data_IF_039118873943
#
_entry.id   IF_039118873943
#
_cell.length_a   1.000
_cell.length_b   1.000
_cell.length_c   1.000
_cell.angle_alpha   90.00
_cell.angle_beta   90.00
_cell.angle_gamma   90.00
#
_symmetry.space_group_name_H-M   'P 1'
#
loop_
_entity.id
_entity.type
_entity.pdbx_description
1 polymer ?
#
# COMPACT_ATOMS: atom_id res chain seq x y z
N UNK A 1 1.41 -0.91 -1.84
CA UNK A 1 2.41 -0.55 -2.37
C UNK A 1 2.99 0.07 -1.18
N UNK A 2 4.62 0.28 -1.82
CA UNK A 2 5.62 0.74 -0.71
C UNK A 2 5.19 2.23 -0.24
N UNK A 3 5.27 2.79 0.78
CA UNK A 3 5.51 4.27 0.73
C UNK A 3 6.51 4.70 0.51
N UNK A 4 6.73 5.99 0.09
CA UNK A 4 7.69 6.55 -0.06
C UNK A 4 8.99 6.16 1.22
N UNK A 5 8.54 6.31 2.29
CA UNK A 5 9.58 6.02 3.56
C UNK A 5 10.41 4.62 3.12
N UNK A 6 9.30 3.86 3.23
CA UNK A 6 9.70 2.10 2.65
C UNK A 6 10.26 2.00 1.39
N UNK A 7 10.41 2.76 0.18
CA UNK A 7 11.22 2.79 -0.90
C UNK A 7 12.61 3.81 -0.94
N UNK A 8 12.74 4.83 0.39
CA UNK A 8 13.91 5.03 0.60
C UNK A 8 15.10 4.93 1.30
N UNK A 9 14.19 4.08 2.50
CA UNK A 9 14.76 2.94 2.75
C UNK A 9 15.54 1.49 2.28
N UNK A 10 15.03 0.90 1.63
CA UNK A 10 14.93 0.00 0.06
C UNK A 10 16.15 0.71 -0.42
N UNK A 11 16.31 1.86 -1.24
CA UNK A 11 16.74 1.90 -2.38
C UNK A 11 16.41 2.92 -3.40
N UNK A 12 16.89 3.89 -4.01
CA UNK A 12 16.52 4.51 -4.79
C UNK A 12 16.24 3.99 -6.37
N UNK A 13 16.77 2.89 -6.63
CA UNK A 13 16.83 2.55 -7.78
C UNK A 13 15.55 1.86 -8.78
N UNK A 14 14.82 2.82 -8.65
CA UNK A 14 13.17 2.84 -8.94
C UNK A 14 13.13 4.20 -10.11
N UNK A 15 12.02 4.15 -11.00
CA UNK A 15 11.93 5.24 -11.98
C UNK A 15 10.78 6.64 -11.52
N UNK A 16 10.29 6.38 -10.30
CA UNK A 16 9.45 7.33 -9.16
C UNK A 16 9.20 6.68 -8.13
N UNK A 17 9.06 7.41 -6.61
CA UNK A 17 8.46 6.79 -5.70
C UNK A 17 6.85 6.24 -6.02
N UNK A 18 5.77 5.33 -5.50
CA UNK A 18 4.97 5.03 -6.03
C UNK A 18 4.03 5.39 -5.64
N UNK A 19 4.18 6.14 -4.30
CA UNK A 19 3.25 6.81 -3.33
C UNK A 19 2.99 8.38 -3.97
N UNK A 20 4.00 8.84 -4.28
CA UNK A 20 4.52 9.80 -4.87
C UNK A 20 3.24 10.29 -5.86
N UNK A 21 3.63 9.14 -6.99
CA UNK A 21 3.30 8.85 -8.10
C UNK A 21 1.66 8.83 -8.44
N UNK A 22 1.30 7.99 -6.80
CA UNK A 22 -0.52 8.08 -6.77
C UNK A 22 -0.50 9.03 -6.72
N UNK A 23 -0.19 10.07 -5.83
CA UNK A 23 -0.76 11.22 -5.04
C UNK A 23 -0.77 12.47 -6.05
N UNK A 24 0.05 12.06 -7.06
CA UNK A 24 -0.04 12.99 -8.47
C UNK A 24 -1.25 12.72 -9.62
N UNK A 25 -1.05 11.41 -9.30
CA UNK A 25 -2.67 10.67 -10.17
C UNK A 25 -4.41 11.09 -9.72
N UNK A 26 -4.08 12.12 -8.57
CA UNK A 26 -5.49 11.73 -7.70
C UNK A 26 -5.51 10.90 -6.69
N UNK A 27 -5.05 10.18 -6.45
CA UNK A 27 -5.24 9.37 -5.34
C UNK A 27 -4.69 9.90 -3.49
N UNK A 28 -5.49 9.11 -2.75
CA UNK A 28 -5.16 9.68 -1.50
C UNK A 28 -4.63 8.71 -0.62
N UNK A 29 -3.36 7.94 -0.70
CA UNK A 29 -2.79 7.04 -0.09
C UNK A 29 -2.93 7.20 1.59
N UNK A 30 -3.42 6.07 2.27
CA UNK A 30 -3.38 6.23 3.87
C UNK A 30 -2.53 5.54 4.33
N UNK A 31 -1.61 5.38 5.23
CA UNK A 31 -0.28 4.42 5.24
C UNK A 31 -0.10 4.53 6.57
N UNK A 32 0.60 3.65 7.11
CA UNK A 32 0.81 2.80 8.30
C UNK A 32 2.22 3.13 8.61
N UNK A 33 3.16 2.57 9.58
CA UNK A 33 4.32 2.86 10.20
C UNK A 33 4.95 1.39 9.23
N UNK A 34 5.97 1.92 8.54
CA UNK A 34 6.89 1.21 7.91
C UNK A 34 7.06 -0.23 7.87
N UNK A 35 6.99 -0.76 7.23
CA UNK A 35 7.37 -2.34 7.77
C UNK A 35 6.05 -2.75 8.65
N UNK A 36 5.26 -2.68 8.59
CA UNK A 36 4.04 -2.85 9.19
C UNK A 36 3.23 -3.40 8.84
N UNK A 37 2.28 -4.18 9.27
CA UNK A 37 0.91 -4.60 8.08
C UNK A 37 -0.47 -3.22 8.48
N UNK A 38 -0.38 -2.66 7.24
CA UNK A 38 -1.17 -1.76 7.06
C UNK A 38 -2.35 -1.97 5.83
N UNK A 39 -3.43 -2.45 5.80
CA UNK A 39 -4.90 -2.29 4.74
C UNK A 39 -5.77 -1.50 4.81
N UNK A 40 -5.75 -1.44 3.51
CA UNK A 40 -7.35 -0.39 3.34
C UNK A 40 -8.22 -0.50 2.10
N UNK A 41 -9.46 -0.53 2.89
CA UNK A 41 -10.77 -0.79 2.05
C UNK A 41 -11.37 0.16 1.38
N UNK A 42 -11.79 0.92 0.31
CA UNK A 42 -12.50 1.50 -0.22
C UNK A 42 -13.09 0.88 -1.22
N UNK A 43 -14.53 1.02 -0.80
CA UNK A 43 -15.48 0.00 -1.53
C UNK A 43 -14.71 -1.23 -1.97
N UNK A 44 -14.87 -1.24 -3.34
CA UNK A 44 -14.43 -3.05 -4.17
C UNK A 44 -12.84 -2.67 -4.31
N UNK A 45 -11.62 -1.64 -3.72
CA UNK A 45 -10.33 -1.62 -3.82
C UNK A 45 -10.36 -1.87 -2.55
N UNK A 46 -9.08 -2.96 -2.32
CA UNK A 46 -8.51 -3.50 -1.56
C UNK A 46 -7.12 -3.59 -1.85
N UNK A 47 -6.19 -2.58 -0.94
CA UNK A 47 -5.17 -2.42 -1.06
C UNK A 47 -3.76 -2.98 0.61
N UNK A 48 -2.94 -3.15 -0.02
CA UNK A 48 -1.77 -3.13 1.31
C UNK A 48 -0.64 -2.70 1.10
N UNK A 49 0.24 -2.01 1.78
CA UNK A 49 1.26 -1.51 1.87
C UNK A 49 2.17 -2.30 1.41
N UNK A 50 2.92 -3.52 2.13
CA UNK A 50 4.12 -4.30 1.65
C UNK A 50 4.17 -5.53 2.20
N UNK A 51 5.25 -6.23 2.42
CA UNK A 51 4.79 -7.89 2.38
C UNK A 51 4.30 -8.12 3.59
N UNK A 52 4.42 -7.79 4.69
CA UNK A 52 3.84 -7.89 6.14
C UNK A 52 2.18 -8.00 5.89
N UNK A 53 1.70 -6.71 5.07
CA UNK A 53 0.26 -6.88 4.69
C UNK A 53 -0.44 -7.65 4.11
N UNK A 54 0.08 -8.80 3.28
CA UNK A 54 -0.26 -9.59 2.25
C UNK A 54 -1.27 -10.79 2.72
N UNK A 55 -1.32 -11.01 4.00
CA UNK A 55 -2.30 -11.96 4.84
C UNK A 55 -2.99 -11.67 4.82
N UNK A 56 -3.14 -10.15 5.49
CA UNK A 56 -4.78 -9.51 5.83
C UNK A 56 -5.01 -8.86 4.55
N UNK A 57 -4.42 -8.10 4.08
CA UNK A 57 -5.21 -7.70 2.35
C UNK A 57 -6.01 -9.22 1.60
N UNK A 58 -5.00 -10.51 1.68
CA UNK A 58 -5.64 -11.31 1.60
C UNK A 58 -7.75 -11.82 1.96
N UNK A 59 -7.05 -11.08 3.31
CA UNK A 59 -8.72 -11.85 4.54
C UNK A 59 -9.48 -10.80 4.22
N UNK A 60 -8.89 -9.35 3.66
CA UNK A 60 -10.36 -8.67 3.34
C UNK A 60 -10.83 -8.67 1.72
N UNK A 61 -9.87 -9.37 0.81
CA UNK A 61 -10.72 -9.13 -0.07
C UNK A 61 -11.46 -10.63 0.13
N UNK A 62 -11.53 -12.22 0.59
CA UNK A 62 -12.65 -12.52 0.84
C UNK A 62 -13.39 -12.04 1.56
N UNK A 63 -13.56 -10.92 2.86
CA UNK A 63 -14.53 -10.96 3.06
C UNK A 63 -15.38 -9.66 2.22
N UNK A 64 -14.71 -9.01 1.63
CA UNK A 64 -15.59 -8.55 0.28
C UNK A 64 -16.22 -9.09 -0.81
N UNK A 65 -16.45 -9.98 -0.92
CA UNK A 65 -16.76 -11.20 -1.68
C UNK A 65 -17.73 -12.21 -1.01
N UNK A 66 -18.02 -12.38 0.04
CA UNK A 66 -18.79 -13.20 0.92
C UNK A 66 -20.01 -11.90 1.39
#
# INVERSE_FOLDING_TARGET
>A
MFTDEEERQGGLAVPYLVESRLRELGAVPETGPAWSSTVVVDGNLVTGQNPQSSVDTARRVLDALS
#
